data_IF_477939982693
#
_entry.id   IF_477939982693
#
_cell.length_a   1.000
_cell.length_b   1.000
_cell.length_c   1.000
_cell.angle_alpha   90.00
_cell.angle_beta   90.00
_cell.angle_gamma   90.00
#
_symmetry.space_group_name_H-M   'P 1'
#
loop_
_entity.id
_entity.type
_entity.pdbx_description
1 polymer ?
#
# COMPACT_ATOMS: atom_id res chain seq x y z
N UNK A 1 -2.25 -13.21 15.39
CA UNK A 1 -0.91 -12.74 16.02
C UNK A 1 -0.69 -11.09 15.46
N UNK A 2 -0.99 -10.69 14.38
CA UNK A 2 -0.97 -9.23 13.28
C UNK A 2 -1.89 -7.92 14.02
N UNK A 3 -3.22 -9.23 14.41
CA UNK A 3 -4.47 -8.37 14.52
C UNK A 3 -4.17 -7.45 15.74
N UNK A 4 -4.02 -7.79 16.83
CA UNK A 4 -3.58 -7.87 18.15
C UNK A 4 -4.01 -6.82 18.52
N UNK A 5 -3.19 -5.76 17.94
CA UNK A 5 -2.90 -4.34 18.39
C UNK A 5 -3.35 -3.31 17.15
N UNK A 6 -3.35 -3.97 15.48
CA UNK A 6 -4.26 -3.24 14.39
C UNK A 6 -5.64 -2.67 14.77
N UNK A 7 -5.95 -1.55 14.33
CA UNK A 7 -7.34 -0.75 15.01
C UNK A 7 -8.23 -1.81 13.73
N UNK A 8 -9.30 -1.02 14.11
CA UNK A 8 -10.48 -2.41 13.17
C UNK A 8 -10.58 -0.70 12.22
N UNK A 9 -10.56 0.10 11.78
CA UNK A 9 -10.27 0.97 10.80
C UNK A 9 -10.32 0.46 9.47
N UNK A 10 -10.66 -0.43 8.59
CA UNK A 10 -10.36 -0.28 7.22
C UNK A 10 -11.85 0.17 6.62
N UNK A 11 -12.56 0.70 6.63
CA UNK A 11 -13.55 1.28 6.26
C UNK A 11 -12.93 3.09 6.31
N UNK A 12 -11.95 4.05 7.26
CA UNK A 12 -11.48 4.59 6.28
C UNK A 12 -9.78 4.92 5.75
N UNK A 13 -9.42 3.50 5.68
CA UNK A 13 -7.96 2.86 5.32
C UNK A 13 -8.14 3.12 4.02
N UNK A 14 -6.73 3.37 3.33
CA UNK A 14 -6.88 3.36 2.00
C UNK A 14 -6.14 2.33 1.36
N UNK A 15 -5.77 1.72 2.41
CA UNK A 15 -5.24 0.06 2.26
C UNK A 15 -6.06 -0.77 1.73
N UNK A 16 -7.47 -0.83 1.80
CA UNK A 16 -8.62 -1.66 1.90
C UNK A 16 -9.55 -1.96 0.71
N UNK A 17 -9.45 -3.20 0.30
CA UNK A 17 -9.61 -4.10 -0.73
C UNK A 17 -7.86 -4.45 -1.87
N UNK A 18 -7.05 -3.98 -0.96
CA UNK A 18 -5.78 -4.50 -1.99
C UNK A 18 -4.52 -4.71 -0.75
N UNK A 19 -4.79 -4.97 0.64
CA UNK A 19 -4.72 -5.12 1.67
C UNK A 19 -4.00 -6.74 2.08
N UNK A 20 -2.62 -7.63 2.21
CA UNK A 20 -2.43 -8.56 2.59
C UNK A 20 -2.70 -8.84 3.98
N UNK A 21 -3.06 -7.98 4.83
CA UNK A 21 -3.29 -9.03 5.96
C UNK A 21 -4.97 -8.57 6.48
N UNK A 22 -5.95 -7.86 5.64
CA UNK A 22 -6.97 -7.65 5.43
C UNK A 22 -7.21 -9.59 4.42
N UNK A 23 -6.46 -9.77 3.83
CA UNK A 23 -7.03 -11.25 3.10
C UNK A 23 -6.12 -12.34 3.97
N UNK A 24 -5.25 -12.18 4.42
CA UNK A 24 -4.68 -13.20 5.14
C UNK A 24 -5.58 -13.53 6.40
N UNK A 25 -6.00 -12.29 7.01
CA UNK A 25 -7.50 -12.54 8.18
C UNK A 25 -8.80 -12.99 7.65
N UNK A 26 -9.14 -12.61 6.67
CA UNK A 26 -10.57 -12.92 6.17
C UNK A 26 -10.27 -15.22 6.05
N UNK A 27 -9.43 -15.58 5.54
CA UNK A 27 -8.94 -16.54 5.55
C UNK A 27 -8.06 -17.30 6.34
N UNK A 28 -7.43 -16.71 7.17
CA UNK A 28 -6.97 -17.55 8.45
C UNK A 28 -7.53 -16.99 9.97
N UNK A 29 -8.20 -16.14 9.64
CA UNK A 29 -8.38 -15.35 11.07
C UNK A 29 -10.28 -15.77 11.75
N UNK A 30 -10.41 -15.22 12.98
CA UNK A 30 -11.52 -15.74 13.49
C UNK A 30 -12.16 -13.80 13.60
N UNK A 31 -13.66 -14.55 13.31
CA UNK A 31 -14.49 -13.49 13.23
C UNK A 31 -14.27 -12.45 14.59
N UNK A 32 -13.79 -12.73 15.46
CA UNK A 32 -13.79 -12.12 16.93
C UNK A 32 -12.29 -12.55 17.45
N UNK A 33 -12.02 -11.05 18.20
CA UNK A 33 -11.29 -10.97 18.95
C UNK A 33 -11.07 -11.95 20.42
N UNK A 34 -10.12 -12.54 20.86
CA UNK A 34 -10.21 -13.73 22.35
C UNK A 34 -9.35 -12.39 23.24
N UNK A 35 -8.78 -11.14 22.81
CA UNK A 35 -7.78 -10.18 23.47
C UNK A 35 -8.72 -9.20 23.94
N UNK A 36 -9.17 -8.56 25.19
CA UNK A 36 -10.22 -7.44 25.69
C UNK A 36 -9.11 -6.50 26.66
N UNK A 37 -7.98 -6.54 25.59
CA UNK A 37 -7.17 -5.29 26.50
C UNK A 37 -7.04 -3.76 25.41
N UNK A 38 -6.51 -3.07 25.91
CA UNK A 38 -6.16 -1.68 24.94
C UNK A 38 -5.65 -1.92 24.33
N UNK A 39 -5.71 -1.44 23.13
CA UNK A 39 -4.49 -1.65 22.16
C UNK A 39 -3.71 -0.68 21.85
N UNK A 40 -2.47 -0.85 21.58
CA UNK A 40 -1.45 0.02 21.71
C UNK A 40 -1.87 1.23 20.75
N UNK A 41 -1.39 2.31 20.87
CA UNK A 41 -2.03 3.67 20.06
C UNK A 41 -0.11 4.75 19.88
N UNK A 42 -0.06 5.10 19.15
CA UNK A 42 1.03 5.79 18.34
C UNK A 42 0.50 7.38 18.13
N UNK A 43 1.46 8.33 18.54
CA UNK A 43 1.02 9.69 17.99
C UNK A 43 1.24 9.40 15.90
N UNK A 44 0.24 10.64 15.77
CA UNK A 44 0.52 10.71 14.26
C UNK A 44 1.98 11.78 13.92
N UNK A 45 2.63 11.35 13.04
CA UNK A 45 3.75 11.38 12.46
C UNK A 45 3.94 12.23 11.40
N UNK A 46 4.94 12.83 10.70
CA UNK A 46 4.65 13.73 9.61
C UNK A 46 5.53 13.28 9.03
N UNK A 47 5.84 12.41 7.68
CA UNK A 47 6.96 12.10 7.12
C UNK A 47 7.43 12.32 6.10
N UNK A 48 6.36 13.49 5.81
CA UNK A 48 7.13 14.26 4.31
C UNK A 48 5.80 14.90 3.48
N UNK A 49 5.41 15.42 2.48
CA UNK A 49 4.92 16.11 1.62
C UNK A 49 3.87 15.18 0.75
N UNK A 50 3.75 13.59 0.49
CA UNK A 50 3.42 12.85 -0.12
C UNK A 50 3.12 11.37 0.45
N UNK A 51 4.13 11.03 1.62
CA UNK A 51 3.05 9.68 2.35
C UNK A 51 3.07 10.15 3.48
N UNK A 52 1.58 9.04 4.28
CA UNK A 52 1.01 9.42 5.63
C UNK A 52 1.84 8.44 5.74
N UNK A 53 1.99 8.25 7.40
CA UNK A 53 2.73 7.13 7.86
C UNK A 53 1.21 6.92 8.92
N UNK A 54 1.17 5.88 9.60
CA UNK A 54 0.21 5.54 10.43
C UNK A 54 0.39 4.26 11.50
N UNK A 55 0.71 4.80 11.91
CA UNK A 55 1.99 3.67 12.80
C UNK A 55 1.29 2.65 13.88
N UNK A 56 -0.06 2.83 13.70
CA UNK A 56 -1.69 1.90 14.59
C UNK A 56 -1.71 0.65 13.67
N UNK A 57 -1.45 1.08 12.02
CA UNK A 57 -1.39 -0.24 11.25
C UNK A 57 -0.79 -0.89 10.75
N UNK A 58 0.73 -0.42 10.99
CA UNK A 58 2.04 -1.56 10.99
C UNK A 58 1.77 -2.42 11.55
N UNK A 59 2.43 -3.53 10.69
CA UNK A 59 2.71 -4.32 11.67
C UNK A 59 4.43 -5.33 11.47
N UNK A 60 5.27 -3.88 11.23
CA UNK A 60 6.97 -3.95 11.34
C UNK A 60 7.31 -5.09 11.08
N UNK A 61 6.81 -5.01 9.10
CA UNK A 61 7.40 -6.53 8.78
C UNK A 61 9.16 -5.85 8.20
N UNK A 62 9.32 -4.66 8.16
CA UNK A 62 10.47 -3.60 7.96
C UNK A 62 10.56 -3.76 6.29
N UNK A 63 9.60 -4.36 5.76
CA UNK A 63 9.75 -3.72 3.80
C UNK A 63 10.05 -2.66 3.08
N UNK A 64 9.78 -1.18 4.13
CA UNK A 64 9.89 0.13 4.05
C UNK A 64 11.23 0.69 4.06
N UNK A 65 11.84 0.08 5.51
CA UNK A 65 13.10 0.02 5.83
C UNK A 65 13.91 -0.43 4.69
N UNK A 66 13.68 -1.42 4.43
CA UNK A 66 14.80 -2.42 3.44
C UNK A 66 14.99 -1.41 1.79
N UNK A 67 13.56 -1.43 1.45
CA UNK A 67 13.26 -0.07 0.29
C UNK A 67 14.20 1.18 0.72
N UNK A 68 13.80 1.97 1.61
CA UNK A 68 14.30 3.17 1.61
C UNK A 68 15.76 3.29 1.65
N UNK A 69 16.82 1.86 2.70
CA UNK A 69 18.11 1.22 2.53
C UNK A 69 18.74 1.25 0.98
N UNK A 70 18.11 0.97 0.40
CA UNK A 70 18.08 0.69 -1.34
C UNK A 70 18.02 1.95 -2.48
N UNK A 71 16.97 2.44 -1.72
CA UNK A 71 16.57 3.72 -2.47
C UNK A 71 17.53 4.88 -2.17
N UNK A 72 17.68 5.45 -1.17
CA UNK A 72 17.97 6.57 -0.46
C UNK A 72 19.34 6.18 0.35
N UNK A 73 20.05 6.98 0.99
CA UNK A 73 21.76 6.83 1.73
C UNK A 73 20.74 6.27 3.47
N UNK A 74 19.70 5.99 3.21
CA UNK A 74 19.45 4.91 4.42
C UNK A 74 19.07 5.32 5.54
N UNK A 75 19.59 6.52 5.87
CA UNK A 75 19.05 6.94 7.52
C UNK A 75 18.15 7.55 7.71
N UNK A 76 17.12 7.78 6.80
CA UNK A 76 15.92 8.83 7.42
C UNK A 76 14.96 8.07 7.36
N UNK A 77 14.74 7.06 7.27
CA UNK A 77 13.41 6.12 7.78
C UNK A 77 14.18 4.81 7.97
N UNK A 78 13.84 4.60 9.64
CA UNK A 78 14.10 3.40 10.23
C UNK A 78 13.50 2.81 11.59
N UNK A 79 13.80 2.17 11.65
CA UNK A 79 13.51 1.73 13.87
C UNK A 79 13.75 2.21 14.72
N UNK A 80 12.96 2.85 15.30
CA UNK A 80 13.05 3.40 16.66
C UNK A 80 12.63 2.26 17.53
N UNK A 81 13.17 2.31 19.12
CA UNK A 81 12.94 1.79 20.32
C UNK A 81 13.03 0.22 19.70
N UNK A 82 12.84 -0.96 20.54
CA UNK A 82 13.03 -2.01 20.75
C UNK A 82 11.88 -2.97 21.35
N UNK A 83 11.89 -3.83 21.07
CA UNK A 83 10.42 -5.15 21.43
C UNK A 83 9.23 -4.45 21.28
N UNK A 84 8.26 -4.32 22.45
CA UNK A 84 6.99 -3.86 22.52
C UNK A 84 6.58 -2.36 21.85
N UNK A 85 7.92 -1.38 22.10
CA UNK A 85 8.25 -0.13 21.79
C UNK A 85 8.59 0.34 20.49
N UNK A 86 8.93 -0.97 19.70
CA UNK A 86 9.41 -0.52 18.34
C UNK A 86 8.29 0.01 17.43
N UNK A 87 9.06 0.90 16.94
CA UNK A 87 8.07 2.00 15.65
C UNK A 87 8.68 2.10 14.34
N UNK A 88 8.49 2.47 14.04
CA UNK A 88 8.60 3.04 11.97
C UNK A 88 8.91 4.46 12.10
N UNK A 89 9.78 4.97 12.52
CA UNK A 89 9.99 6.17 12.26
C UNK A 89 11.01 7.40 11.22
N UNK A 90 11.11 8.48 11.12
CA UNK A 90 11.94 8.96 10.63
C UNK A 90 12.92 9.67 11.92
N UNK A 91 14.19 9.81 11.29
CA UNK A 91 15.62 9.95 12.78
C UNK A 91 15.23 11.83 12.40
N UNK A 92 14.92 12.49 13.89
CA UNK A 92 14.94 13.19 13.96
C UNK A 92 13.70 14.15 13.48
N UNK A 93 12.51 13.45 13.51
CA UNK A 93 11.34 14.02 12.82
C UNK A 93 12.07 14.78 11.10
N UNK A 94 12.95 14.11 10.51
CA UNK A 94 13.31 14.52 9.40
C UNK A 94 12.72 14.22 8.19
N UNK A 95 11.72 14.73 6.81
CA UNK A 95 10.92 14.12 5.83
C UNK A 95 11.94 13.38 5.08
N UNK A 96 11.64 13.00 4.27
CA UNK A 96 11.89 11.59 3.17
C UNK A 96 12.13 12.60 2.26
N UNK A 97 13.09 13.35 1.78
CA UNK A 97 13.24 14.47 0.97
C UNK A 97 14.16 13.68 -0.01
N UNK A 98 13.64 12.49 -0.80
CA UNK A 98 14.13 11.59 -2.22
C UNK A 98 13.37 11.55 -3.48
N UNK A 99 13.77 11.91 -4.26
CA UNK A 99 12.72 11.32 -5.58
C UNK A 99 12.14 10.30 -5.64
N UNK A 100 12.32 9.22 -5.25
CA UNK A 100 11.87 7.98 -4.72
C UNK A 100 10.93 7.54 -3.54
N UNK A 101 10.95 8.46 -2.83
CA UNK A 101 10.87 7.98 -1.57
C UNK A 101 9.37 7.51 -1.64
N UNK A 102 8.33 8.05 -2.19
CA UNK A 102 7.06 7.37 -2.67
C UNK A 102 7.17 5.99 -3.27
N UNK A 103 8.51 4.96 -3.42
CA UNK A 103 8.08 3.44 -3.02
C UNK A 103 7.95 2.77 -1.89
N UNK A 104 7.53 3.69 -0.91
CA UNK A 104 7.59 2.72 0.56
C UNK A 104 6.39 2.30 0.33
N UNK A 105 5.37 2.85 -0.03
CA UNK A 105 3.91 3.22 -0.42
C UNK A 105 3.82 1.54 -0.73
N UNK A 106 4.35 1.21 -1.87
CA UNK A 106 3.88 0.15 -3.04
C UNK A 106 4.65 -0.83 -2.09
N UNK A 107 5.58 -0.83 -1.13
CA UNK A 107 6.17 -2.35 -0.54
C UNK A 107 5.42 -2.73 0.23
N UNK A 108 4.65 -1.82 0.95
CA UNK A 108 3.81 -1.72 2.75
C UNK A 108 2.82 -2.61 2.35
N UNK A 109 2.59 -3.58 3.12
CA UNK A 109 1.25 -4.87 2.63
C UNK A 109 0.24 -4.23 3.50
N UNK A 110 0.10 -2.85 4.23
CA UNK A 110 -0.80 -2.60 4.98
C UNK A 110 -1.47 -1.35 4.83
N UNK A 111 -2.65 -0.77 5.54
CA UNK A 111 -2.48 1.00 5.59
C UNK A 111 -1.60 1.79 6.04
N UNK A 112 -0.24 1.23 6.56
CA UNK A 112 0.39 2.39 7.41
C UNK A 112 0.98 3.34 6.29
N UNK A 113 1.71 2.95 5.28
CA UNK A 113 2.48 3.63 4.87
C UNK A 113 1.40 4.19 3.13
N UNK A 114 0.81 5.39 3.10
CA UNK A 114 -0.14 5.92 1.98
C UNK A 114 0.30 6.33 1.16
N UNK A 115 -0.73 6.64 0.04
CA UNK A 115 -0.51 8.33 -0.46
C UNK A 115 -1.38 9.37 -0.39
N UNK A 116 -1.17 10.36 0.56
CA UNK A 116 -1.47 11.58 0.55
C UNK A 116 -2.51 12.15 -0.46
N UNK A 117 -2.06 11.92 -1.54
CA UNK A 117 -2.69 12.95 -2.92
C UNK A 117 -3.72 11.72 -3.40
N UNK A 118 -3.94 10.76 -3.16
CA UNK A 118 -4.97 9.98 -3.18
C UNK A 118 -6.25 9.68 -2.02
N UNK A 119 -5.20 10.00 -1.15
CA UNK A 119 -6.17 10.28 0.25
C UNK A 119 -7.47 10.74 0.72
N UNK A 120 -8.87 9.96 0.64
CA UNK A 120 -9.96 9.95 0.95
C UNK A 120 -10.61 10.77 -0.61
N UNK A 121 -10.18 10.23 -1.76
CA UNK A 121 -10.43 10.44 -3.25
C UNK A 121 -11.21 9.87 -4.08
N UNK A 122 -10.81 8.34 -3.67
CA UNK A 122 -11.72 6.90 -4.80
C UNK A 122 -11.52 6.22 -3.20
N UNK A 123 -12.01 4.95 -3.75
CA UNK A 123 -11.51 3.24 -3.78
C UNK A 123 -10.87 2.65 -4.77
N UNK A 124 -10.14 1.92 -4.40
CA UNK A 124 -9.45 0.66 -5.63
C UNK A 124 -10.27 0.31 -6.08
N UNK A 125 -11.42 -0.41 -5.32
CA UNK A 125 -12.44 -0.92 -6.21
C UNK A 125 -13.67 -0.22 -7.20
N UNK A 126 -13.48 1.15 -6.84
CA UNK A 126 -13.87 2.04 -8.20
C UNK A 126 -13.05 2.51 -9.20
N UNK A 127 -11.96 2.23 -8.92
CA UNK A 127 -10.96 2.54 -9.93
C UNK A 127 -10.26 1.45 -10.98
N UNK A 128 -10.26 1.68 -12.02
CA UNK A 128 -10.33 1.15 -13.63
C UNK A 128 -8.07 0.93 -13.75
N UNK A 129 -7.63 -0.03 -12.71
CA UNK A 129 -6.07 -0.28 -13.01
C UNK A 129 -5.72 -0.22 -14.18
N UNK A 130 -5.13 0.64 -15.33
CA UNK A 130 -4.21 0.54 -16.62
C UNK A 130 -2.89 0.65 -16.51
N UNK A 131 -2.16 -0.56 -17.40
CA UNK A 131 -0.82 -0.50 -17.10
C UNK A 131 -0.30 0.77 -18.62
N UNK A 132 0.72 1.58 -18.07
CA UNK A 132 1.09 2.72 -19.25
C UNK A 132 2.33 2.80 -18.69
N UNK A 133 3.08 3.91 -19.36
CA UNK A 133 4.09 4.18 -19.72
C UNK A 133 4.91 5.76 -20.28
N UNK A 134 5.41 6.37 -19.68
CA UNK A 134 5.64 7.53 -20.33
C UNK A 134 6.95 7.79 -20.56
N UNK A 135 7.86 8.69 -21.54
CA UNK A 135 9.17 9.04 -20.98
C UNK A 135 10.08 9.75 -19.74
N UNK A 136 10.67 9.66 -19.42
CA UNK A 136 10.87 10.12 -17.74
C UNK A 136 12.12 9.70 -18.11
N UNK A 137 13.14 11.14 -17.49
CA UNK A 137 14.56 11.07 -17.48
C UNK A 137 15.01 10.21 -16.22
N UNK A 138 13.90 10.37 -15.16
CA UNK A 138 14.84 9.64 -13.50
C UNK A 138 14.47 8.59 -13.15
N UNK A 139 13.37 7.57 -14.05
CA UNK A 139 12.71 6.38 -13.69
C UNK A 139 13.05 5.78 -15.46
N UNK A 140 12.16 4.73 -14.93
CA UNK A 140 11.71 3.66 -16.30
C UNK A 140 10.45 3.98 -17.04
N UNK A 141 9.83 5.03 -16.35
CA UNK A 141 8.68 5.82 -16.47
C UNK A 141 7.48 4.41 -16.18
N UNK A 142 7.91 3.52 -16.27
CA UNK A 142 6.25 1.94 -16.61
C UNK A 142 5.38 2.35 -14.97
N UNK A 143 4.37 2.67 -15.41
CA UNK A 143 3.22 2.62 -14.10
C UNK A 143 2.67 2.06 -14.76
N UNK A 144 1.20 1.77 -13.54
CA UNK A 144 -0.08 1.16 -13.37
C UNK A 144 -1.23 2.82 -12.67
N UNK A 145 -1.62 3.16 -13.67
CA UNK A 145 -2.85 4.11 -13.92
C UNK A 145 -4.02 3.79 -13.38
N UNK A 146 -4.59 4.78 -11.98
CA UNK A 146 -5.28 4.13 -11.54
C UNK A 146 -6.56 5.45 -12.11
N UNK A 147 -7.56 4.58 -12.72
CA UNK A 147 -8.34 5.78 -13.98
C UNK A 147 -9.52 5.43 -13.11
N UNK A 148 -10.90 6.55 -13.19
CA UNK A 148 -11.90 6.61 -12.99
C UNK A 148 -12.52 7.93 -14.47
N UNK A 149 -13.18 6.65 -15.21
CA UNK A 149 -13.16 7.85 -16.70
C UNK A 149 -11.77 7.95 -16.80
N UNK A 150 -12.15 9.00 -17.54
CA UNK A 150 -10.55 9.70 -18.11
C UNK A 150 -9.48 10.00 -17.26
N UNK A 151 -9.99 9.91 -15.91
CA UNK A 151 -9.25 10.84 -15.31
C UNK A 151 -8.45 10.16 -14.25
N UNK A 152 -6.64 9.97 -13.88
CA UNK A 152 -5.51 9.45 -13.21
C UNK A 152 -6.00 9.65 -11.73
N UNK A 153 -6.95 9.31 -10.85
CA UNK A 153 -6.60 9.60 -8.71
C UNK A 153 -5.58 9.11 -8.30
N UNK A 154 -4.46 7.96 -9.32
CA UNK A 154 -3.45 7.38 -8.53
C UNK A 154 -2.51 6.93 -9.32
N UNK A 155 -1.28 7.21 -9.44
CA UNK A 155 -0.32 6.06 -9.91
C UNK A 155 1.00 5.36 -9.26
N UNK A 156 1.00 4.14 -9.57
CA UNK A 156 1.73 3.07 -8.25
C UNK A 156 2.90 2.49 -9.20
N UNK A 157 4.05 2.02 -8.69
CA UNK A 157 4.33 0.98 -9.60
C UNK A 157 4.10 -0.15 -10.14
N UNK A 158 4.29 -0.58 -11.29
CA UNK A 158 4.33 -1.68 -11.93
C UNK A 158 4.17 -2.82 -11.85
N UNK A 159 3.15 -3.57 -10.97
CA UNK A 159 3.71 -4.53 -10.41
C UNK A 159 3.82 -5.95 -11.75
N UNK A 160 4.08 -7.51 -10.97
CA UNK A 160 4.05 -8.32 -11.70
C UNK A 160 2.77 -9.37 -11.80
N UNK A 161 2.56 -10.22 -11.86
CA UNK A 161 1.76 -11.29 -12.13
C UNK A 161 1.63 -11.86 -10.56
N UNK A 162 2.68 -11.98 -9.99
CA UNK A 162 2.80 -12.47 -8.52
C UNK A 162 2.44 -11.25 -7.62
N UNK A 163 2.29 -9.79 -7.72
CA UNK A 163 1.95 -8.67 -7.06
C UNK A 163 3.23 -8.09 -6.45
N UNK A 164 4.05 -8.56 -7.06
CA UNK A 164 5.43 -7.83 -6.58
C UNK A 164 6.30 -6.63 -7.37
N UNK A 165 6.59 -5.78 -6.84
CA UNK A 165 6.89 -4.54 -7.74
C UNK A 165 8.13 -4.71 -8.98
N UNK A 166 7.62 -4.69 -9.81
CA UNK A 166 8.81 -5.02 -11.03
C UNK A 166 10.27 -3.72 -11.34
N UNK A 167 9.41 -2.35 -10.93
CA UNK A 167 10.48 -0.90 -11.03
C UNK A 167 10.16 -0.31 -10.55
N UNK A 168 11.06 0.52 -9.35
CA UNK A 168 10.57 1.63 -8.55
C UNK A 168 10.68 2.91 -9.69
N UNK A 169 9.10 3.57 -9.49
CA UNK A 169 9.19 5.38 -9.73
C UNK A 169 9.64 6.20 -9.04
N UNK A 170 9.86 7.44 -10.11
CA UNK A 170 9.87 8.52 -9.31
C UNK A 170 8.65 9.49 -8.64
N UNK A 171 8.80 10.04 -7.83
CA UNK A 171 7.75 10.71 -7.35
C UNK A 171 7.05 11.89 -8.17
N UNK A 172 8.21 12.69 -9.05
CA UNK A 172 7.37 13.23 -10.25
C UNK A 172 6.30 12.24 -11.14
N UNK A 173 6.76 11.04 -11.57
CA UNK A 173 5.85 9.87 -12.30
C UNK A 173 4.91 10.11 -11.14
N UNK A 174 4.67 9.76 -9.56
CA UNK A 174 4.25 8.84 -9.21
C UNK A 174 2.60 10.36 -8.13
N UNK A 175 3.03 11.57 -8.25
CA UNK A 175 2.68 12.30 -7.76
C UNK A 175 1.78 14.12 -8.80
N UNK A 176 2.70 14.32 -9.53
CA UNK A 176 2.91 15.63 -10.33
C UNK A 176 2.49 14.96 -11.40
N UNK A 177 2.16 13.89 -12.40
CA UNK A 177 1.83 13.55 -13.40
C UNK A 177 0.85 12.98 -13.71
N UNK A 178 -0.06 13.64 -13.49
CA UNK A 178 -1.79 12.95 -13.62
C UNK A 178 -2.81 13.11 -14.30
N UNK A 179 -2.20 13.52 -15.78
CA UNK A 179 -3.08 13.99 -16.85
C UNK A 179 -2.29 12.71 -18.13
N UNK A 180 -3.47 12.25 -18.39
CA UNK A 180 -3.17 11.21 -19.46
C UNK A 180 -2.74 11.71 -20.48
N UNK A 181 -2.73 12.45 -21.14
CA UNK A 181 -1.80 13.35 -21.84
C UNK A 181 -0.50 12.63 -21.86
N UNK A 182 -0.09 12.93 -20.75
CA UNK A 182 1.48 12.63 -20.11
C UNK A 182 1.87 11.28 -20.60
N UNK A 183 0.92 10.18 -20.77
CA UNK A 183 0.75 8.99 -20.53
C UNK A 183 0.73 8.16 -21.75
N UNK A 184 1.30 6.77 -22.28
CA UNK A 184 0.80 6.29 -23.17
C UNK A 184 -0.04 5.13 -22.59
N UNK A 185 -1.17 5.40 -22.33
CA UNK A 185 -1.68 3.41 -22.11
C UNK A 185 -2.25 2.62 -23.05
N UNK A 186 -0.92 1.29 -22.38
CA UNK A 186 -1.15 -0.07 -23.38
C UNK A 186 -2.27 -0.82 -22.67
N UNK A 187 -3.36 -0.58 -22.05
CA UNK A 187 -4.22 -1.86 -21.26
C UNK A 187 -4.59 -1.81 -19.96
N UNK A 188 -5.41 -2.67 -19.75
CA UNK A 188 -5.67 -2.74 -18.41
C UNK A 188 -4.97 -3.69 -17.87
N UNK A 189 -4.69 -3.91 -16.94
CA UNK A 189 -3.52 -4.63 -15.88
C UNK A 189 -4.71 -5.63 -15.45
N UNK A 190 -3.79 -6.84 -16.33
CA UNK A 190 -4.07 -8.11 -15.70
C UNK A 190 -3.99 -8.29 -14.00
N UNK A 191 -4.93 -8.19 -13.31
CA UNK A 191 -4.13 -8.32 -11.88
C UNK A 191 -5.12 -10.06 -11.65
N UNK A 192 -4.39 -10.81 -11.98
CA UNK A 192 -4.10 -12.39 -11.18
C UNK A 192 -3.98 -11.77 -10.03
N UNK A 193 -5.33 -12.16 -9.19
CA UNK A 193 -5.97 -12.26 -8.06
C UNK A 193 -5.48 -13.93 -7.64
N UNK A 194 -4.67 -13.96 -7.61
CA UNK A 194 -3.38 -15.34 -6.50
C UNK A 194 -4.21 -14.34 -5.66
N UNK A 195 -4.96 -14.18 -4.74
CA UNK A 195 -5.27 -13.23 -3.73
C UNK A 195 -5.11 -14.37 -2.71
N UNK A 196 -4.25 -14.37 -1.45
CA UNK A 196 -3.81 -15.43 -0.68
C UNK A 196 -5.39 -16.33 0.06
N UNK A 197 -6.55 -15.64 -0.50
CA UNK A 197 -7.81 -16.53 -0.75
C UNK A 197 -7.82 -17.63 -2.19
N UNK A 198 -6.95 -18.86 -1.76
CA UNK A 198 -7.42 -20.18 -2.68
C UNK A 198 -8.32 -19.98 -2.84
N UNK A 199 -8.48 -20.67 -4.63
CA UNK A 199 -9.97 -20.18 -5.58
C UNK A 199 -11.00 -21.35 -4.42
N UNK A 200 -10.18 -22.61 -4.10
CA UNK A 200 -11.12 -23.58 -3.04
C UNK A 200 -11.35 -23.46 -2.10
N UNK A 201 -10.65 -22.28 -0.97
CA UNK A 201 -11.33 -21.89 0.27
C UNK A 201 -13.11 -21.49 0.27
N UNK A 202 -13.50 -21.18 -0.76
CA UNK A 202 -15.02 -21.32 -1.11
C UNK A 202 -15.81 -22.48 -0.34
N UNK A 203 -15.10 -23.42 -1.33
CA UNK A 203 -15.63 -25.13 -1.71
C UNK A 203 -15.28 -25.65 0.02
N UNK A 204 -14.74 -25.30 0.56
CA UNK A 204 -14.33 -25.83 1.92
C UNK A 204 -15.07 -25.38 2.91
N UNK A 205 -15.92 -24.08 2.79
CA UNK A 205 -16.79 -23.60 3.83
C UNK A 205 -18.10 -23.64 2.93
N UNK A 206 -18.71 -24.84 2.76
CA UNK A 206 -20.35 -24.46 2.03
C UNK A 206 -21.37 -23.79 2.79
N UNK A 207 -21.03 -23.10 3.68
CA UNK A 207 -22.34 -22.14 4.41
C UNK A 207 -22.23 -20.84 3.84
N UNK A 208 -20.82 -20.66 2.85
CA UNK A 208 -20.49 -19.12 2.98
C UNK A 208 -21.56 -18.50 1.17
N UNK A 209 -22.05 -17.86 1.21
CA UNK A 209 -23.03 -17.05 0.34
C UNK A 209 -22.13 -16.91 -0.88
N UNK A 210 -22.04 -17.39 -2.42
CA UNK A 210 -21.14 -17.33 -3.33
C UNK A 210 -21.07 -15.89 -4.27
N UNK A 211 -22.24 -14.83 -3.29
CA UNK A 211 -22.24 -13.68 -4.07
C UNK A 211 -21.80 -12.85 -3.84
N UNK A 212 -20.89 -13.00 -2.69
CA UNK A 212 -19.48 -12.15 -2.79
C UNK A 212 -18.46 -11.73 -3.40
N UNK A 213 -18.53 -12.20 -4.91
CA UNK A 213 -17.35 -12.73 -5.86
C UNK A 213 -17.86 -12.29 -7.03
N UNK A 214 -18.52 -11.48 -7.16
CA UNK A 214 -19.30 -10.59 -8.39
C UNK A 214 -18.79 -9.44 -8.02
#
# INVERSE_FOLDING_TARGET
>A
MLLINHPLDCPICDQAGECDLQDLSFEHGLAHSRFEFEKRTFEKEDIGAFVSLHMNRCILCYRCVFVAQQLTDGRVHGILGRGVHSEISTYISKAIENDFSGNVIDVCPVGALTDRTFRFKSRVWFTNPMNGHRDCDKCCGKATLWMVGDEIYRVTSRKDEHGEVEEFICNTCRFETKETADWVIEGPRHIDRHSVIAQNHYELNPGMPQKLIQ
#
